data_IF_696942925932
#
_entry.id   IF_696942925932
#
_cell.length_a   1.000
_cell.length_b   1.000
_cell.length_c   1.000
_cell.angle_alpha   90.00
_cell.angle_beta   90.00
_cell.angle_gamma   90.00
#
_symmetry.space_group_name_H-M   'P 1'
#
loop_
_entity.id
_entity.type
_entity.pdbx_description
1 polymer ?
#
# COMPACT_ATOMS: atom_id res chain seq x y z
N UNK A 1 -23.54 -6.55 12.13
CA UNK A 1 -23.13 -5.32 12.75
C UNK A 1 -21.86 -5.65 11.39
N UNK A 2 -21.77 -4.61 10.44
CA UNK A 2 -21.14 -4.48 9.31
C UNK A 2 -19.52 -4.09 9.62
N UNK A 3 -18.74 -5.00 8.55
CA UNK A 3 -17.26 -4.55 9.05
C UNK A 3 -17.00 -3.41 8.34
N UNK A 4 -16.63 -2.74 9.22
CA UNK A 4 -15.96 -1.19 9.11
C UNK A 4 -14.95 -0.65 7.89
N UNK A 5 -15.29 -0.89 6.63
CA UNK A 5 -14.41 -1.39 5.51
C UNK A 5 -13.57 -0.02 5.29
N UNK A 6 -13.43 1.21 6.11
CA UNK A 6 -12.49 1.66 6.20
C UNK A 6 -11.06 2.07 6.56
N UNK A 7 -10.86 1.18 7.40
CA UNK A 7 -9.02 0.85 8.30
C UNK A 7 -8.79 0.35 7.88
N UNK A 8 -9.22 -1.41 6.90
CA UNK A 8 -7.69 -1.56 6.13
C UNK A 8 -7.27 -0.90 4.75
N UNK A 9 -7.55 -0.13 4.40
CA UNK A 9 -7.41 0.58 3.31
C UNK A 9 -5.93 1.13 3.78
N UNK A 10 -5.54 1.94 5.01
CA UNK A 10 -4.27 2.23 5.38
C UNK A 10 -3.40 1.41 5.80
N UNK A 11 -3.08 0.20 6.17
CA UNK A 11 -2.19 -1.04 5.93
C UNK A 11 -1.93 -1.07 4.80
N UNK A 12 -2.39 -0.90 3.94
CA UNK A 12 -2.33 -1.54 2.40
C UNK A 12 -1.88 -0.29 2.01
N UNK A 13 -2.15 1.12 2.24
CA UNK A 13 -1.98 1.95 1.17
C UNK A 13 -0.17 2.33 2.00
N UNK A 14 0.09 2.13 3.48
CA UNK A 14 1.48 2.28 3.81
C UNK A 14 1.87 0.75 3.35
N UNK A 15 1.39 0.10 3.03
CA UNK A 15 2.17 -1.40 2.66
C UNK A 15 2.83 -1.15 1.07
N UNK A 16 1.87 -0.71 0.38
CA UNK A 16 2.01 0.08 -1.04
C UNK A 16 2.75 1.07 -1.28
N UNK A 17 3.13 2.08 -0.53
CA UNK A 17 4.05 2.75 -0.52
C UNK A 17 5.36 2.04 -0.20
N UNK A 18 5.68 1.57 0.83
CA UNK A 18 6.79 0.78 1.34
C UNK A 18 7.52 -0.27 0.75
N UNK A 19 6.34 -0.82 -0.09
CA UNK A 19 6.95 -1.85 -1.07
C UNK A 19 7.37 -1.11 -2.69
N UNK A 20 7.65 0.25 -2.34
CA UNK A 20 8.02 1.10 -3.49
C UNK A 20 9.82 1.30 -3.16
N UNK A 21 10.59 0.93 -2.14
CA UNK A 21 11.82 0.83 -1.48
C UNK A 21 12.04 0.17 -0.25
N UNK A 22 11.58 -1.39 -0.23
CA UNK A 22 11.21 -2.18 0.75
C UNK A 22 13.01 -2.01 0.99
N UNK A 23 13.76 -1.97 0.65
CA UNK A 23 14.93 -2.19 1.83
C UNK A 23 15.67 -0.83 2.31
N UNK A 24 14.76 0.39 2.17
CA UNK A 24 14.83 1.71 2.94
C UNK A 24 14.86 1.10 4.21
N UNK A 25 15.80 1.80 4.94
CA UNK A 25 15.34 2.24 6.69
C UNK A 25 14.04 2.89 6.65
N UNK A 26 13.70 3.49 6.07
CA UNK A 26 12.42 4.04 6.57
C UNK A 26 11.20 3.15 6.21
N UNK A 27 11.25 2.32 5.23
CA UNK A 27 10.02 1.64 4.92
C UNK A 27 10.11 0.36 5.54
N UNK A 28 11.49 0.38 5.97
CA UNK A 28 10.98 -0.94 7.29
C UNK A 28 10.76 -0.47 8.51
N UNK A 29 11.00 0.15 9.13
CA UNK A 29 10.90 1.06 10.43
C UNK A 29 9.17 1.32 10.19
N UNK A 30 8.92 1.95 9.42
CA UNK A 30 7.67 2.53 9.49
C UNK A 30 6.78 1.39 9.65
N UNK A 31 6.88 0.22 8.37
CA UNK A 31 6.38 -1.10 8.56
C UNK A 31 6.06 -1.47 9.84
N UNK A 32 7.32 -1.95 10.48
CA UNK A 32 7.37 -2.45 11.63
C UNK A 32 6.82 -2.10 12.70
N UNK A 33 6.55 -0.82 12.89
CA UNK A 33 5.37 0.16 13.59
C UNK A 33 4.03 -0.12 13.24
N UNK A 34 3.88 -0.41 11.78
CA UNK A 34 2.47 -0.24 11.31
C UNK A 34 2.11 -1.79 11.26
N UNK A 35 2.52 -2.82 11.73
CA UNK A 35 3.07 -4.42 11.72
C UNK A 35 2.14 -4.23 13.46
N UNK A 36 3.13 -3.54 14.61
CA UNK A 36 2.66 -3.80 15.97
C UNK A 36 1.74 -2.92 16.52
N UNK A 37 0.95 -1.86 15.33
CA UNK A 37 0.17 -1.53 15.55
C UNK A 37 -1.21 -2.45 15.57
N UNK A 38 -1.08 -3.56 14.34
CA UNK A 38 -1.98 -3.46 13.75
C UNK A 38 -2.37 -5.08 14.81
N UNK A 39 -1.33 -5.59 15.02
CA UNK A 39 -1.00 -6.46 16.86
C UNK A 39 -1.82 -6.09 17.72
N UNK A 40 -1.60 -4.78 18.47
CA UNK A 40 -1.96 -4.70 19.54
C UNK A 40 -3.10 -4.13 19.05
N UNK A 41 -4.06 -3.51 17.93
CA UNK A 41 -5.53 -3.31 17.46
C UNK A 41 -6.41 -4.47 17.52
N UNK A 42 -5.50 -5.44 17.06
CA UNK A 42 -6.20 -6.77 16.99
C UNK A 42 -6.33 -7.69 18.23
N UNK A 43 -5.68 -7.51 19.19
CA UNK A 43 -5.46 -7.95 20.48
C UNK A 43 -6.46 -7.26 21.37
N UNK A 44 -6.59 -6.07 21.33
CA UNK A 44 -7.44 -5.01 22.05
C UNK A 44 -8.67 -5.17 21.96
N UNK A 45 -9.21 -5.44 20.25
CA UNK A 45 -10.41 -5.84 19.58
C UNK A 45 -10.88 -7.37 19.84
N UNK A 46 -9.86 -7.98 20.09
CA UNK A 46 -10.32 -9.69 20.07
C UNK A 46 -10.23 -10.08 21.62
N UNK A 47 -9.52 -8.91 22.67
CA UNK A 47 -9.52 -9.12 24.07
C UNK A 47 -8.32 -10.66 24.04
N UNK A 48 -7.88 -10.46 23.57
CA UNK A 48 -6.27 -11.81 22.97
C UNK A 48 -5.26 -11.85 23.98
N UNK A 49 -5.18 -12.21 25.43
CA UNK A 49 -4.13 -12.05 26.12
C UNK A 49 -3.79 -10.67 27.03
N UNK A 50 -4.32 -10.28 27.62
CA UNK A 50 -4.36 -9.29 28.80
C UNK A 50 -3.44 -9.75 29.92
N UNK A 51 -2.51 -8.36 30.02
CA UNK A 51 -2.47 -7.10 30.03
C UNK A 51 -2.37 -6.29 29.12
N UNK A 52 -1.78 -6.56 27.69
CA UNK A 52 -1.19 -5.93 26.43
C UNK A 52 -0.12 -5.56 26.82
N UNK A 53 0.81 -5.08 27.95
CA UNK A 53 1.85 -4.51 28.14
C UNK A 53 3.53 -4.62 26.89
N UNK A 54 3.45 -6.10 26.55
CA UNK A 54 3.83 -6.75 25.85
C UNK A 54 3.94 -6.14 24.49
N UNK A 55 2.79 -6.15 24.03
CA UNK A 55 2.06 -5.54 22.21
C UNK A 55 2.36 -3.89 22.53
N UNK A 56 1.92 -3.39 23.75
CA UNK A 56 2.25 -2.08 23.72
C UNK A 56 4.24 -1.88 23.81
N UNK A 57 4.37 -2.36 24.45
CA UNK A 57 5.86 -2.39 24.47
C UNK A 57 6.60 -2.35 22.86
N UNK A 58 5.91 -3.48 22.06
CA UNK A 58 6.72 -3.27 20.56
C UNK A 58 6.51 -1.85 20.23
N UNK A 59 5.38 -1.43 20.06
CA UNK A 59 4.80 -0.67 19.62
C UNK A 59 5.33 0.94 19.97
N UNK A 60 5.80 0.83 21.28
CA UNK A 60 7.12 1.88 21.76
C UNK A 60 8.09 1.72 21.45
N UNK A 61 8.84 0.66 21.40
CA UNK A 61 10.13 0.64 20.49
C UNK A 61 10.13 0.53 19.55
N UNK A 62 9.21 0.06 18.33
CA UNK A 62 9.15 0.77 17.47
C UNK A 62 9.21 1.79 16.95
N UNK A 63 8.25 2.82 17.50
CA UNK A 63 7.82 4.00 17.87
C UNK A 63 9.37 4.90 17.89
N UNK A 64 10.30 4.53 19.10
CA UNK A 64 11.03 5.36 19.22
C UNK A 64 12.39 5.11 18.62
N UNK A 65 12.52 3.80 17.97
CA UNK A 65 13.41 3.37 16.49
C UNK A 65 13.09 4.75 15.32
N UNK A 66 12.06 4.14 15.06
CA UNK A 66 10.98 5.44 13.98
C UNK A 66 11.50 6.87 14.42
N UNK A 67 10.98 7.36 15.23
CA UNK A 67 11.38 8.56 15.46
C UNK A 67 12.47 8.86 16.03
N UNK A 68 13.95 8.31 16.06
CA UNK A 68 15.26 8.52 16.55
C UNK A 68 15.57 8.74 15.15
N UNK A 69 15.66 7.81 14.27
CA UNK A 69 16.31 8.27 12.87
C UNK A 69 15.70 9.60 12.16
N UNK A 70 14.12 9.92 12.28
CA UNK A 70 13.39 10.70 11.53
C UNK A 70 13.13 11.90 11.85
N UNK A 71 12.79 11.91 13.06
CA UNK A 71 12.53 13.03 13.90
C UNK A 71 12.53 14.67 13.50
N UNK A 72 13.95 14.71 13.60
CA UNK A 72 14.66 16.10 12.84
C UNK A 72 15.30 16.16 11.74
N UNK A 73 15.38 14.69 11.43
CA UNK A 73 15.90 14.67 9.69
C UNK A 73 14.48 13.41 9.24
N UNK A 74 14.11 14.18 8.31
CA UNK A 74 12.80 13.16 7.13
C UNK A 74 13.51 12.67 6.75
N UNK A 75 13.26 12.03 6.34
CA UNK A 75 13.57 10.71 4.85
C UNK A 75 13.68 11.79 3.70
N UNK A 76 14.62 11.33 2.61
CA UNK A 76 14.90 12.51 1.84
C UNK A 76 14.06 12.70 0.91
N UNK A 77 12.93 11.76 0.62
CA UNK A 77 11.35 12.06 0.20
C UNK A 77 10.72 12.39 0.80
N UNK A 78 10.83 12.95 2.23
CA UNK A 78 10.17 13.40 3.13
C UNK A 78 10.75 14.95 3.10
N UNK A 79 11.68 15.57 2.64
CA UNK A 79 12.62 16.47 3.14
C UNK A 79 11.78 17.65 2.98
N UNK A 80 11.05 18.11 2.16
CA UNK A 80 9.87 19.13 2.06
C UNK A 80 9.10 19.30 2.48
N UNK A 81 8.56 18.28 3.36
CA UNK A 81 7.21 18.29 4.28
C UNK A 81 7.33 19.36 5.55
N UNK A 82 6.87 20.45 5.51
CA UNK A 82 6.56 21.58 6.39
C UNK A 82 5.91 21.14 7.55
N UNK A 83 5.50 20.08 7.09
CA UNK A 83 4.18 19.33 8.37
C UNK A 83 5.17 18.15 8.90
N UNK A 84 6.16 17.40 9.18
CA UNK A 84 7.09 16.58 8.85
C UNK A 84 7.06 16.53 10.84
N UNK A 85 7.23 17.60 11.48
CA UNK A 85 7.71 17.58 12.51
C UNK A 85 6.29 17.76 13.88
N UNK A 86 5.02 17.76 12.96
CA UNK A 86 3.82 18.18 13.42
C UNK A 86 3.03 16.54 13.35
N UNK A 87 3.66 16.18 12.52
CA UNK A 87 2.84 14.81 12.25
C UNK A 87 3.87 13.88 13.12
N UNK A 88 5.26 13.79 13.56
CA UNK A 88 5.73 12.76 14.19
C UNK A 88 5.28 13.04 15.57
N UNK A 89 5.21 14.58 16.29
CA UNK A 89 4.36 15.29 17.25
C UNK A 89 3.45 14.67 18.04
N UNK A 90 2.52 14.60 16.80
CA UNK A 90 1.05 14.08 16.64
C UNK A 90 0.92 12.65 17.45
N UNK A 91 1.73 11.94 16.35
CA UNK A 91 2.03 10.24 16.69
C UNK A 91 2.30 10.11 17.78
N UNK A 92 3.31 10.50 18.88
CA UNK A 92 3.60 10.59 19.61
C UNK A 92 2.68 10.62 21.14
N UNK A 93 2.50 11.72 20.47
CA UNK A 93 0.96 11.89 21.40
C UNK A 93 -0.16 10.91 21.57
N UNK A 94 -0.23 10.81 20.46
CA UNK A 94 -1.47 9.22 20.81
C UNK A 94 -1.05 7.68 21.28
N UNK A 95 -0.03 7.72 20.94
CA UNK A 95 0.48 6.99 21.53
C UNK A 95 1.05 6.83 22.99
N UNK A 96 1.04 8.18 23.72
CA UNK A 96 0.64 8.49 24.90
C UNK A 96 -0.42 8.38 25.64
N UNK A 97 -1.09 8.63 24.95
CA UNK A 97 -3.24 8.48 25.08
C UNK A 97 -3.61 7.16 25.12
N UNK A 98 -3.15 5.92 24.02
CA UNK A 98 -2.57 4.72 23.92
C UNK A 98 -2.34 3.88 25.09
N UNK A 99 -1.17 4.52 25.77
CA UNK A 99 -0.30 3.61 26.49
C UNK A 99 -1.36 3.74 27.84
N UNK A 100 -1.61 5.13 27.70
CA UNK A 100 -2.51 5.61 29.36
C UNK A 100 -4.07 4.85 29.41
N UNK A 101 -4.77 4.60 28.29
CA UNK A 101 -6.00 3.86 28.49
C UNK A 101 -5.52 2.51 29.01
N UNK A 102 -4.65 1.83 28.08
CA UNK A 102 -4.44 0.31 27.91
C UNK A 102 -3.69 0.12 29.81
N UNK A 103 -3.23 0.85 30.58
CA UNK A 103 -2.97 0.56 31.86
C UNK A 103 -3.91 1.14 32.48
N UNK A 104 -4.90 2.02 32.33
CA UNK A 104 -6.22 2.12 32.97
C UNK A 104 -6.80 0.84 32.62
N UNK A 105 -6.90 -0.01 32.16
CA UNK A 105 -7.51 -1.47 31.29
C UNK A 105 -8.82 -0.59 30.59
N UNK A 106 -8.94 0.29 30.08
CA UNK A 106 -9.84 0.97 28.96
C UNK A 106 -9.11 0.38 27.76
N UNK A 107 -9.41 -0.67 27.31
CA UNK A 107 -9.27 -1.58 26.44
C UNK A 107 -9.88 -1.43 24.41
N UNK A 108 -11.19 -1.27 24.89
CA UNK A 108 -11.98 -0.73 24.19
C UNK A 108 -11.80 0.98 23.18
N UNK A 109 -11.41 1.53 24.24
CA UNK A 109 -11.40 2.91 23.84
C UNK A 109 -9.83 3.58 23.49
N UNK A 110 -8.84 2.38 24.07
CA UNK A 110 -7.17 1.92 23.92
C UNK A 110 -7.52 1.58 22.19
N UNK A 111 -7.73 0.40 21.69
CA UNK A 111 -8.57 0.33 20.42
C UNK A 111 -8.68 1.13 19.80
N UNK A 112 -9.89 2.18 19.46
CA UNK A 112 -10.19 3.45 18.98
C UNK A 112 -9.27 4.11 18.46
N UNK A 113 -8.30 4.70 19.85
CA UNK A 113 -6.64 5.51 19.51
C UNK A 113 -6.05 4.55 18.40
N UNK A 114 -5.86 3.58 18.94
CA UNK A 114 -4.80 2.66 18.02
C UNK A 114 -5.26 2.54 16.26
N UNK A 115 -6.88 2.23 15.93
CA UNK A 115 -7.16 2.96 14.78
C UNK A 115 -6.96 4.20 14.34
N UNK A 116 -6.99 5.22 15.43
CA UNK A 116 -6.60 6.54 15.06
C UNK A 116 -5.73 6.74 14.47
N UNK A 117 -4.47 6.39 15.40
CA UNK A 117 -3.18 6.64 15.10
C UNK A 117 -2.76 5.70 13.78
N UNK A 118 -3.70 4.18 13.67
CA UNK A 118 -3.08 4.08 12.09
C UNK A 118 -3.62 4.75 10.69
N UNK A 119 -4.66 5.43 11.04
CA UNK A 119 -5.46 6.28 9.73
C UNK A 119 -4.30 7.28 9.75
N UNK A 120 -3.86 8.26 10.64
CA UNK A 120 -2.80 9.29 10.24
C UNK A 120 -1.30 8.31 9.91
N UNK A 121 -1.08 7.12 9.77
CA UNK A 121 -0.14 7.27 8.68
C UNK A 121 0.06 7.70 7.48
N UNK A 122 -0.69 7.03 6.47
CA UNK A 122 -1.33 7.82 5.12
C UNK A 122 -0.36 9.17 5.13
N UNK A 123 -0.63 10.25 5.90
CA UNK A 123 0.09 11.50 6.25
C UNK A 123 1.50 11.16 5.68
N UNK A 124 2.18 10.43 6.75
CA UNK A 124 3.43 11.05 6.25
C UNK A 124 4.39 10.07 4.83
N UNK A 125 3.07 9.84 4.46
CA UNK A 125 3.60 9.73 2.27
C UNK A 125 2.99 11.25 1.54
N UNK A 126 2.31 12.28 2.70
CA UNK A 126 1.88 12.90 1.27
C UNK A 126 2.89 13.95 1.12
N UNK A 127 4.54 14.04 1.61
CA UNK A 127 5.26 14.47 1.24
C UNK A 127 6.12 13.87 0.31
N UNK A 128 5.90 12.78 -0.20
CA UNK A 128 6.61 12.03 -1.03
C UNK A 128 6.19 12.72 -2.32
N UNK A 129 7.06 13.04 -3.11
CA UNK A 129 6.90 13.48 -4.53
C UNK A 129 6.60 12.21 -5.44
N UNK A 130 4.95 11.99 -5.87
CA UNK A 130 4.97 10.87 -6.52
C UNK A 130 5.13 11.19 -7.89
N UNK A 131 6.19 10.57 -8.53
CA UNK A 131 6.25 10.56 -9.75
C UNK A 131 5.49 9.81 -10.66
N UNK A 132 5.28 10.50 -11.91
CA UNK A 132 4.04 10.05 -13.03
C UNK A 132 3.98 8.16 -12.72
N UNK A 133 5.13 7.55 -12.99
CA UNK A 133 4.91 6.04 -13.12
C UNK A 133 4.44 5.84 -11.40
N UNK A 134 4.97 6.80 -10.37
CA UNK A 134 4.04 6.09 -9.11
C UNK A 134 2.56 6.41 -8.74
N UNK A 135 2.28 7.74 -9.46
CA UNK A 135 0.80 7.88 -9.41
C UNK A 135 0.20 6.40 -10.17
N UNK A 136 0.62 6.33 -11.61
CA UNK A 136 -0.19 5.33 -12.23
C UNK A 136 0.07 3.67 -11.51
N UNK A 137 1.05 3.49 -10.66
CA UNK A 137 0.69 2.23 -9.75
C UNK A 137 -0.14 2.46 -8.55
N UNK A 138 -0.31 3.60 -8.09
CA UNK A 138 -1.42 3.93 -7.11
C UNK A 138 -2.52 3.36 -7.54
N UNK A 139 -3.03 4.21 -8.98
CA UNK A 139 -4.11 4.44 -9.48
C UNK A 139 -4.66 2.91 -10.17
N UNK A 140 -3.83 1.81 -10.47
CA UNK A 140 -4.05 0.40 -10.72
C UNK A 140 -4.01 -0.60 -9.38
N UNK A 141 -3.80 0.33 -8.33
CA UNK A 141 -4.10 -0.75 -7.17
C UNK A 141 -5.45 -0.28 -6.55
N UNK A 142 -6.12 1.10 -6.83
CA UNK A 142 -7.05 1.58 -6.71
C UNK A 142 -8.10 0.57 -7.13
N UNK A 143 -7.98 0.96 -8.68
CA UNK A 143 -9.11 0.63 -9.94
C UNK A 143 -8.91 -1.06 -9.57
N UNK A 144 -7.98 -1.77 -9.10
CA UNK A 144 -8.63 -3.26 -9.33
C UNK A 144 -8.55 -3.98 -8.04
N UNK A 145 -8.53 -3.17 -6.80
CA UNK A 145 -9.03 -2.80 -5.40
C UNK A 145 -10.98 -2.73 -5.20
N UNK A 146 -11.07 -1.53 -6.05
CA UNK A 146 -12.97 -1.19 -6.38
C UNK A 146 -13.25 -2.11 -6.99
N UNK A 147 -12.46 -2.88 -8.48
CA UNK A 147 -12.95 -4.12 -9.26
C UNK A 147 -13.57 -5.10 -8.34
N UNK A 148 -12.43 -5.58 -7.39
CA UNK A 148 -12.49 -6.37 -6.64
C UNK A 148 -13.82 -6.36 -5.28
N UNK A 149 -13.99 -5.21 -4.65
CA UNK A 149 -14.93 -5.04 -3.92
C UNK A 149 -16.42 -4.76 -4.43
N UNK A 150 -16.80 -3.94 -6.06
CA UNK A 150 -17.76 -4.63 -6.62
C UNK A 150 -18.34 -6.05 -6.92
N UNK A 151 -17.36 -6.61 -7.36
CA UNK A 151 -17.56 -7.99 -7.65
C UNK A 151 -17.68 -8.70 -6.49
N UNK A 152 -17.18 -8.98 -5.49
CA UNK A 152 -17.98 -9.22 -3.91
C UNK A 152 -18.63 -9.16 -3.72
N UNK A 153 -19.52 -7.95 -4.00
CA UNK A 153 -20.78 -7.33 -3.71
C UNK A 153 -21.74 -7.71 -4.29
N UNK A 154 -21.37 -8.35 -5.50
CA UNK A 154 -22.16 -8.84 -6.75
C UNK A 154 -22.65 -7.30 -7.78
N UNK A 155 -21.95 -6.43 -7.44
CA UNK A 155 -22.26 -4.98 -7.91
C UNK A 155 -21.88 -4.64 -9.17
N UNK A 156 -21.93 -5.68 -10.31
CA UNK A 156 -21.58 -6.00 -11.73
C UNK A 156 -21.74 -4.70 -12.54
N UNK A 157 -22.93 -3.47 -12.36
CA UNK A 157 -23.00 -2.66 -12.97
C UNK A 157 -21.60 -1.62 -12.94
N UNK A 158 -21.51 -1.32 -11.11
CA UNK A 158 -20.06 -0.07 -10.77
C UNK A 158 -18.87 -1.31 -11.31
N UNK A 159 -18.89 -2.65 -11.22
CA UNK A 159 -17.68 -2.92 -11.63
C UNK A 159 -17.35 -3.00 -13.23
N UNK A 160 -18.26 -2.70 -14.07
CA UNK A 160 -18.69 -2.41 -15.56
C UNK A 160 -17.58 -1.17 -16.09
N UNK A 161 -17.99 -0.18 -15.13
CA UNK A 161 -17.49 1.26 -15.32
C UNK A 161 -16.39 1.21 -14.83
N UNK A 162 -15.57 0.12 -14.18
CA UNK A 162 -14.15 0.15 -14.64
C UNK A 162 -13.29 -0.08 -15.46
N UNK A 163 -13.95 -0.64 -16.65
CA UNK A 163 -13.28 -1.26 -17.76
C UNK A 163 -12.64 -0.40 -18.44
N UNK A 164 -12.91 0.90 -18.89
CA UNK A 164 -12.09 1.91 -19.18
C UNK A 164 -11.00 2.40 -18.15
N UNK A 165 -11.23 2.38 -17.21
CA UNK A 165 -10.25 2.81 -16.12
C UNK A 165 -8.84 1.79 -16.20
N UNK A 166 -9.51 0.87 -15.79
CA UNK A 166 -8.35 -0.27 -15.72
C UNK A 166 -7.80 -0.48 -17.35
N UNK A 167 -8.62 -0.65 -18.56
CA UNK A 167 -7.77 -0.40 -19.45
C UNK A 167 -6.67 0.83 -19.73
N UNK A 168 -6.75 1.95 -19.79
CA UNK A 168 -6.30 3.24 -19.68
C UNK A 168 -4.73 2.95 -18.48
N UNK A 169 -4.84 2.77 -17.20
CA UNK A 169 -4.13 1.93 -16.17
C UNK A 169 -2.90 1.13 -16.85
N UNK A 170 -3.06 0.15 -17.47
CA UNK A 170 -2.47 -1.12 -18.27
C UNK A 170 -2.11 -0.78 -19.69
N UNK A 171 -2.73 0.50 -20.38
CA UNK A 171 -1.73 1.45 -21.54
C UNK A 171 -0.67 2.15 -20.71
N UNK A 172 -0.93 2.87 -19.95
CA UNK A 172 0.48 3.75 -19.13
C UNK A 172 1.50 2.84 -18.90
N UNK A 173 0.89 1.39 -18.18
CA UNK A 173 2.36 0.83 -18.23
C UNK A 173 2.92 -0.01 -19.14
N UNK A 174 2.03 -0.35 -20.46
CA UNK A 174 2.51 -0.60 -21.93
C UNK A 174 3.69 1.08 -22.41
N UNK A 175 3.47 1.64 -22.09
CA UNK A 175 4.44 3.00 -22.24
C UNK A 175 5.21 2.64 -21.46
N UNK A 176 5.59 2.37 -20.10
CA UNK A 176 6.91 2.42 -19.55
C UNK A 176 7.29 1.32 -19.34
N UNK A 177 7.28 0.35 -19.98
CA UNK A 177 7.68 -0.87 -19.53
C UNK A 177 8.97 -0.91 -20.90
N UNK A 178 10.27 -1.36 -20.24
CA UNK A 178 11.32 -1.71 -20.83
C UNK A 178 11.07 -2.53 -22.58
N UNK A 179 11.64 -1.73 -23.59
CA UNK A 179 11.55 -2.46 -25.07
C UNK A 179 12.00 -4.12 -24.77
N UNK A 180 11.94 -5.03 -24.21
CA UNK A 180 12.19 -6.48 -24.48
C UNK A 180 10.75 -7.32 -24.62
N UNK A 181 11.23 -7.97 -25.00
CA UNK A 181 10.34 -9.24 -25.54
C UNK A 181 9.53 -9.90 -24.24
N UNK A 182 10.25 -10.34 -23.16
CA UNK A 182 9.76 -10.56 -21.76
C UNK A 182 8.40 -9.58 -21.29
N UNK A 183 8.88 -8.23 -21.40
CA UNK A 183 8.58 -7.55 -21.15
C UNK A 183 7.27 -7.32 -21.46
N UNK A 184 7.03 -7.17 -23.15
CA UNK A 184 5.48 -7.09 -23.92
C UNK A 184 4.69 -8.50 -23.57
N UNK A 185 5.48 -9.86 -23.62
CA UNK A 185 4.68 -10.61 -23.39
C UNK A 185 4.17 -10.99 -21.96
N UNK A 186 4.49 -10.19 -20.75
CA UNK A 186 4.05 -9.93 -19.39
C UNK A 186 2.71 -9.31 -20.07
N UNK A 187 2.72 -8.23 -20.62
CA UNK A 187 2.05 -7.42 -20.51
C UNK A 187 0.66 -7.72 -21.83
N UNK A 188 0.79 -8.31 -22.39
CA UNK A 188 0.29 -9.55 -23.24
C UNK A 188 -0.47 -10.24 -22.72
N UNK A 189 -0.11 -10.80 -21.68
CA UNK A 189 -1.01 -11.75 -20.47
C UNK A 189 -1.70 -10.97 -19.99
N UNK A 190 -0.85 -10.28 -19.14
CA UNK A 190 -2.44 -9.31 -18.33
C UNK A 190 -3.32 -8.48 -18.87
N UNK A 191 -2.91 -8.17 -20.04
CA UNK A 191 -4.57 -7.65 -21.48
C UNK A 191 -5.14 -8.83 -21.32
N UNK A 192 -4.48 -10.19 -21.58
CA UNK A 192 -5.68 -11.43 -21.91
C UNK A 192 -6.59 -11.10 -20.89
N UNK A 193 -5.92 -11.42 -19.03
CA UNK A 193 -6.84 -11.78 -18.05
C UNK A 193 -7.55 -10.69 -17.72
N UNK A 194 -6.68 -9.70 -18.47
CA UNK A 194 -8.12 -8.19 -18.26
C UNK A 194 -9.54 -8.52 -19.18
N UNK A 195 -8.97 -9.24 -20.48
CA UNK A 195 -10.46 -9.28 -21.20
C UNK A 195 -10.62 -10.58 -20.85
N UNK A 196 -10.68 -11.60 -20.30
CA UNK A 196 -11.46 -12.31 -19.56
C UNK A 196 -12.24 -11.78 -18.12
N UNK A 197 -11.68 -10.97 -17.48
CA UNK A 197 -12.41 -10.82 -15.88
C UNK A 197 -13.23 -10.04 -16.74
N UNK A 198 -13.34 -8.88 -18.00
CA UNK A 198 -14.31 -8.18 -18.10
C UNK A 198 -15.55 -8.89 -18.98
N UNK A 199 -14.68 -9.97 -19.80
CA UNK A 199 -16.16 -10.13 -20.31
C UNK A 199 -16.95 -11.33 -19.61
N UNK A 200 -16.22 -12.03 -18.54
CA UNK A 200 -17.29 -12.64 -17.38
C UNK A 200 -17.97 -11.86 -16.36
N UNK A 201 -17.64 -10.05 -16.31
CA UNK A 201 -18.80 -9.53 -16.15
C UNK A 201 -19.32 -9.05 -16.57
N UNK A 202 -19.62 -9.32 -17.69
CA UNK A 202 -20.29 -8.59 -18.52
C UNK A 202 -21.63 -9.68 -18.33
N UNK A 203 -21.40 -11.33 -18.47
CA UNK A 203 -22.24 -12.31 -18.59
C UNK A 203 -22.46 -12.23 -17.36
N UNK A 204 -22.33 -11.61 -16.34
CA UNK A 204 -22.76 -11.90 -14.63
C UNK A 204 -22.51 -12.93 -14.19
N UNK A 205 -21.26 -13.67 -14.79
CA UNK A 205 -20.24 -15.16 -14.13
C UNK A 205 -20.12 -14.48 -12.41
N UNK A 206 -20.62 -16.24 -11.39
CA UNK A 206 -19.97 -16.40 -10.51
C UNK A 206 -19.42 -15.28 -9.92
N UNK A 207 -19.83 -14.65 -8.86
CA UNK A 207 -18.47 -14.15 -8.14
C UNK A 207 -16.98 -14.34 -7.60
N UNK A 208 -17.11 -16.29 -7.28
CA UNK A 208 -15.72 -16.76 -7.52
C UNK A 208 -14.76 -17.37 -8.11
N UNK A 209 -15.24 -17.53 -9.38
CA UNK A 209 -14.98 -17.65 -10.70
C UNK A 209 -14.26 -15.87 -11.46
N UNK A 210 -15.16 -14.86 -11.13
CA UNK A 210 -14.89 -14.05 -11.41
C UNK A 210 -13.46 -13.46 -10.33
N UNK A 211 -13.55 -13.04 -9.06
CA UNK A 211 -12.60 -12.56 -8.24
C UNK A 211 -11.45 -13.77 -8.38
N UNK A 212 -11.15 -15.10 -8.71
CA UNK A 212 -9.93 -16.08 -9.31
C UNK A 212 -9.12 -14.76 -10.41
N UNK A 213 -9.61 -14.38 -11.38
CA UNK A 213 -9.01 -14.07 -12.25
C UNK A 213 -9.06 -12.01 -12.30
N UNK A 214 -9.80 -12.11 -10.86
CA UNK A 214 -9.14 -10.82 -10.96
C UNK A 214 -7.78 -10.77 -9.70
N UNK A 215 -7.98 -11.92 -9.17
CA UNK A 215 -6.62 -11.89 -8.16
C UNK A 215 -5.56 -12.80 -9.35
N UNK A 216 -5.80 -13.05 -10.15
CA UNK A 216 -4.50 -13.69 -11.24
C UNK A 216 -4.17 -11.80 -12.10
N UNK A 217 -5.23 -11.40 -12.47
CA UNK A 217 -4.65 -10.00 -12.85
C UNK A 217 -4.17 -8.90 -12.05
N UNK A 218 -4.46 -8.59 -10.56
CA UNK A 218 -3.42 -8.31 -9.86
C UNK A 218 -1.68 -8.43 -10.13
N UNK A 219 -1.72 -9.89 -9.99
CA UNK A 219 -0.49 -10.88 -10.32
C UNK A 219 0.17 -10.26 -11.47
N UNK A 220 -0.19 -10.65 -12.34
CA UNK A 220 0.27 -9.74 -13.66
C UNK A 220 0.72 -8.34 -13.28
N UNK A 221 -0.25 -7.24 -12.89
CA UNK A 221 0.10 -6.06 -12.95
C UNK A 221 1.44 -5.77 -11.96
N UNK A 222 1.44 -6.38 -10.62
CA UNK A 222 2.64 -6.49 -10.28
C UNK A 222 3.64 -6.92 -10.73
N UNK A 223 3.66 -8.11 -12.02
CA UNK A 223 4.91 -8.65 -12.58
C UNK A 223 5.34 -7.60 -13.22
N UNK A 224 3.93 -6.32 -14.16
CA UNK A 224 4.44 -5.11 -14.95
C UNK A 224 5.39 -4.20 -14.07
N UNK A 225 5.20 -3.90 -13.05
CA UNK A 225 5.26 -2.95 -11.66
C UNK A 225 6.82 -3.44 -11.25
N UNK A 226 7.14 -4.39 -11.19
CA UNK A 226 8.28 -5.30 -11.34
C UNK A 226 9.14 -5.28 -12.15
N UNK A 227 8.95 -5.19 -13.50
CA UNK A 227 9.67 -4.83 -14.56
C UNK A 227 10.22 -3.42 -15.03
N UNK A 228 8.87 -2.30 -14.28
CA UNK A 228 9.38 -1.12 -14.83
C UNK A 228 10.74 -0.58 -13.71
N UNK A 229 10.35 -0.77 -11.92
CA UNK A 229 11.35 -1.21 -11.29
C UNK A 229 12.64 -1.25 -11.56
N UNK A 230 12.75 -2.79 -12.34
CA UNK A 230 13.92 -3.36 -12.52
C UNK A 230 14.63 -2.29 -13.79
N UNK A 231 13.88 -1.37 -14.53
CA UNK A 231 14.82 -0.62 -15.13
C UNK A 231 15.22 0.30 -14.78
N UNK A 232 14.38 1.11 -14.09
CA UNK A 232 14.82 2.21 -12.58
C UNK A 232 16.15 1.62 -12.20
N UNK A 233 15.87 0.87 -11.08
CA UNK A 233 17.19 0.35 -10.24
C UNK A 233 18.77 -0.06 -11.11
N UNK A 234 18.30 -0.77 -13.05
CA UNK A 234 19.27 -1.07 -13.46
C UNK A 234 19.64 -0.66 -14.89
N UNK A 235 19.27 0.72 -15.14
CA UNK A 235 19.41 1.48 -15.96
C UNK A 235 20.62 0.99 -17.08
N UNK A 236 20.23 0.06 -18.13
CA UNK A 236 21.59 -0.30 -19.09
C UNK A 236 22.18 0.72 -19.11
N UNK A 237 23.66 0.54 -19.25
CA UNK A 237 24.29 1.23 -19.16
C UNK A 237 24.74 1.82 -20.84
N UNK A 238 23.60 2.47 -21.63
CA UNK A 238 24.09 3.33 -22.65
C UNK A 238 24.75 4.21 -22.54
N UNK A 239 26.26 3.67 -22.44
CA UNK A 239 27.74 4.18 -22.94
C UNK A 239 27.55 3.19 -24.15
N UNK A 240 27.29 3.50 -25.77
CA UNK A 240 28.15 4.63 -26.59
C UNK A 240 28.86 4.50 -26.32
N UNK A 241 30.13 3.46 -27.06
CA UNK A 241 30.76 3.42 -27.37
C UNK A 241 30.99 4.49 -28.31
N UNK A 242 31.12 5.69 -28.23
CA UNK A 242 31.68 6.61 -29.16
C UNK A 242 32.71 6.50 -29.77
N UNK A 243 33.78 6.29 -30.74
CA UNK A 243 34.74 6.10 -31.48
C UNK A 243 36.32 6.64 -30.87
N UNK A 244 36.88 5.86 -30.41
CA UNK A 244 37.97 6.57 -30.20
C UNK A 244 38.97 5.47 -30.36
N UNK A 245 39.53 5.39 -31.70
CA UNK A 245 40.96 4.99 -32.66
C UNK A 245 40.57 4.24 -33.35
#
# INVERSE_FOLDING_TARGET
MAPQAGYTCDDALVMLLTAQNPGSEFSKTIRGFTTNLTILGTSLKNNTNPPYEKELGDVMNSWLQFSSSYMTNPPEEAKNDVNWVKKMSASAKLIGVIRKLVMQKEYMPAHDKVLELSSTLGAFFEGFGISDEKQMFIRASAELLDLQRFVIANDYNSAKNLKQKIKAVLEDFRLALPAEKSAQTAFDKALSVYEIVFEKIEKNEPVKTVDENIQELQLYVEQLRSLILMQEWFPKTSKIILEEK
#
